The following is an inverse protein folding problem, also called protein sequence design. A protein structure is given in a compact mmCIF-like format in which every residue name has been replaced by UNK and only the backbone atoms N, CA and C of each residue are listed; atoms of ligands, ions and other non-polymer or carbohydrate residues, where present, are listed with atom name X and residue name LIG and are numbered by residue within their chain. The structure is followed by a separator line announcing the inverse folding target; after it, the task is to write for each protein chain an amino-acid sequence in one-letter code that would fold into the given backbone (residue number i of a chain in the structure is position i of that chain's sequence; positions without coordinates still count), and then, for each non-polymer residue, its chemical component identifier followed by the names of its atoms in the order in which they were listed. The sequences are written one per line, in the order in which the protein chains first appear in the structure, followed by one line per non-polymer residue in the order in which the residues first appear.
data_IF_800263435023
#
_entry.id   IF_800263435023
#
_cell.length_a   1.000
_cell.length_b   1.000
_cell.length_c   1.000
_cell.angle_alpha   90.00
_cell.angle_beta   90.00
_cell.angle_gamma   90.00
#
_symmetry.space_group_name_H-M   'P 1'
#
loop_
_entity.id
_entity.type
_entity.pdbx_description
1 polymer ?
#
# COMPACT_ATOMS: atom_id res chain seq x y z
N UNK A 1 -53.07 23.05 36.11
CA UNK A 1 -51.70 24.24 36.83
C UNK A 1 -50.61 23.61 37.48
N UNK A 2 -50.14 23.78 36.28
CA UNK A 2 -48.98 25.42 36.39
C UNK A 2 -48.10 25.15 37.07
N UNK A 3 -46.75 25.15 36.71
CA UNK A 3 -45.66 25.80 35.76
C UNK A 3 -44.58 26.14 36.06
N UNK A 4 -43.57 26.03 35.26
CA UNK A 4 -42.28 26.27 35.26
C UNK A 4 -41.52 26.93 35.92
N UNK A 5 -40.09 26.81 36.46
CA UNK A 5 -38.93 27.83 36.68
C UNK A 5 -38.13 26.96 36.79
N UNK A 6 -36.96 26.68 35.71
CA UNK A 6 -35.79 27.95 35.07
C UNK A 6 -34.41 28.05 35.94
N UNK A 7 -33.53 27.31 35.73
CA UNK A 7 -31.95 28.18 35.32
C UNK A 7 -31.46 28.36 36.40
N UNK A 8 -30.38 28.29 36.53
CA UNK A 8 -28.47 29.18 36.90
C UNK A 8 -28.56 29.01 38.04
N UNK A 9 -27.29 29.16 38.45
CA UNK A 9 -25.45 29.17 37.57
C UNK A 9 -24.55 28.89 38.83
N UNK A 10 -23.32 28.57 38.51
CA UNK A 10 -21.71 28.81 39.12
C UNK A 10 -21.47 28.55 40.22
N UNK A 11 -20.09 27.54 40.16
CA UNK A 11 -18.83 27.86 40.46
C UNK A 11 -17.61 26.73 39.61
N UNK A 12 -17.15 27.99 38.67
CA UNK A 12 -15.26 27.98 39.04
C UNK A 12 -14.45 26.81 39.35
N UNK A 13 -13.62 26.97 38.59
CA UNK A 13 -12.45 27.35 38.17
C UNK A 13 -11.71 26.74 36.49
N UNK A 14 -10.91 27.73 35.89
CA UNK A 14 -10.02 28.45 35.84
C UNK A 14 -8.67 28.33 35.44
N UNK A 15 -8.18 28.57 34.56
CA UNK A 15 -6.56 28.82 34.10
C UNK A 15 -6.46 28.37 32.96
N UNK A 16 -6.74 28.86 31.57
CA UNK A 16 -4.93 29.98 31.56
C UNK A 16 -4.35 29.47 30.21
N UNK A 17 -4.17 29.61 29.15
CA UNK A 17 -3.45 29.29 27.86
C UNK A 17 -2.23 30.37 27.95
N UNK A 18 -1.49 30.13 27.78
CA UNK A 18 -0.17 30.96 28.25
C UNK A 18 0.81 30.46 26.92
N UNK A 19 1.03 31.16 26.24
CA UNK A 19 2.29 30.83 25.44
C UNK A 19 3.80 30.73 25.69
N UNK A 20 4.74 30.51 25.40
CA UNK A 20 6.14 30.68 25.85
C UNK A 20 6.60 29.78 26.80
N UNK A 21 7.38 28.38 26.72
CA UNK A 21 8.68 28.33 27.15
C UNK A 21 9.78 27.11 26.10
N UNK A 22 10.15 28.35 25.41
CA UNK A 22 11.63 28.34 24.65
C UNK A 22 12.35 27.99 26.02
N UNK A 23 13.56 26.91 25.26
CA UNK A 23 15.22 26.88 25.50
C UNK A 23 15.36 25.34 26.57
N UNK A 24 15.99 24.72 26.51
CA UNK A 24 16.81 23.98 25.47
C UNK A 24 17.72 22.60 25.78
N UNK A 25 18.26 21.66 24.78
CA UNK A 25 19.09 20.85 25.18
C UNK A 25 19.68 20.21 24.01
N UNK A 26 21.03 21.08 24.47
CA UNK A 26 22.31 20.45 23.69
C UNK A 26 23.13 21.10 23.61
N UNK A 27 24.14 21.61 24.53
CA UNK A 27 25.29 22.27 24.71
C UNK A 27 25.89 21.08 25.06
N UNK A 28 27.20 20.20 24.81
CA UNK A 28 28.23 19.70 25.43
C UNK A 28 28.49 18.12 24.93
N UNK A 29 29.20 18.39 23.65
CA UNK A 29 30.22 17.84 23.22
C UNK A 29 31.13 17.76 22.38
N UNK A 30 32.63 18.23 22.37
CA UNK A 30 33.44 18.29 22.53
C UNK A 30 33.88 18.60 20.86
N UNK A 31 34.52 19.54 20.16
CA UNK A 31 35.89 20.87 20.34
C UNK A 31 37.23 19.71 20.51
N UNK A 32 37.47 18.71 19.49
CA UNK A 32 38.62 18.84 19.20
C UNK A 32 38.68 18.53 17.69
N UNK A 33 39.32 19.67 16.51
CA UNK A 33 40.69 19.57 16.41
C UNK A 33 40.73 21.04 16.00
N UNK A 34 41.72 21.73 16.06
CA UNK A 34 42.64 23.55 15.77
C UNK A 34 43.35 23.17 15.24
N UNK A 35 43.39 23.88 14.63
CA UNK A 35 45.09 24.08 13.62
C UNK A 35 45.43 23.43 12.11
N UNK A 36 45.59 23.70 11.26
CA UNK A 36 46.10 24.02 10.35
C UNK A 36 46.14 24.85 8.88
N UNK A 37 46.35 26.04 8.60
CA UNK A 37 47.57 26.80 8.39
C UNK A 37 47.30 27.84 7.04
N UNK A 38 47.40 28.85 7.69
CA UNK A 38 48.01 30.22 6.46
C UNK A 38 47.21 30.31 4.85
N UNK A 39 47.23 31.75 4.49
CA UNK A 39 46.44 32.78 4.32
C UNK A 39 45.82 32.63 2.60
N UNK A 40 45.08 33.28 2.31
CA UNK A 40 44.89 33.78 0.66
C UNK A 40 45.66 34.76 0.02
N UNK A 41 46.76 34.14 -0.34
CA UNK A 41 47.44 34.93 -1.87
C UNK A 41 46.28 34.59 -3.01
N UNK A 42 45.61 35.98 -3.79
CA UNK A 42 45.50 36.60 -4.97
C UNK A 42 46.41 35.80 -5.77
N UNK A 43 46.44 34.97 -6.54
CA UNK A 43 46.41 35.43 -8.18
C UNK A 43 45.86 34.56 -8.93
N UNK A 44 45.67 35.65 -10.00
CA UNK A 44 44.78 35.78 -11.35
C UNK A 44 45.18 34.55 -11.46
N UNK A 45 45.08 33.64 -12.77
CA UNK A 45 45.01 33.21 -13.92
C UNK A 45 43.78 31.89 -14.46
N UNK A 46 43.21 32.45 -15.13
CA UNK A 46 42.55 31.50 -16.40
C UNK A 46 42.02 29.86 -15.99
N UNK A 47 40.34 30.07 -15.07
CA UNK A 47 39.72 28.74 -15.04
C UNK A 47 38.30 28.72 -15.33
N UNK A 48 38.16 28.69 -17.13
CA UNK A 48 36.89 28.38 -17.57
C UNK A 48 36.50 27.33 -16.87
N UNK A 49 35.70 27.64 -16.20
CA UNK A 49 34.28 26.65 -15.70
C UNK A 49 33.49 26.79 -16.97
N UNK A 50 33.57 25.88 -17.43
CA UNK A 50 32.41 25.32 -18.16
C UNK A 50 31.43 24.64 -17.46
N UNK A 51 30.17 25.62 -17.39
CA UNK A 51 29.19 25.42 -17.13
C UNK A 51 28.39 23.83 -17.73
N UNK A 52 29.14 22.96 -17.00
CA UNK A 52 28.34 21.60 -17.38
C UNK A 52 27.00 21.65 -16.58
N UNK A 53 25.74 22.04 -17.22
CA UNK A 53 24.83 21.95 -16.49
C UNK A 53 24.15 20.31 -17.05
N UNK A 54 24.15 19.41 -16.71
CA UNK A 54 23.49 18.40 -16.78
C UNK A 54 22.21 18.78 -16.38
N UNK A 55 21.54 18.58 -18.02
CA UNK A 55 20.19 18.94 -18.14
C UNK A 55 19.43 17.63 -18.18
N UNK A 56 19.37 16.63 -16.79
CA UNK A 56 18.80 15.27 -16.92
C UNK A 56 17.44 15.02 -18.16
N UNK A 57 17.72 15.20 -19.21
CA UNK A 57 16.47 15.16 -19.87
C UNK A 57 16.27 13.80 -19.76
N UNK A 58 14.59 14.10 -19.88
CA UNK A 58 13.82 12.73 -18.80
C UNK A 58 13.97 11.36 -20.21
N UNK A 59 14.30 10.42 -19.92
CA UNK A 59 14.49 9.82 -21.08
C UNK A 59 13.36 9.14 -21.88
N UNK A 60 12.97 9.47 -22.94
CA UNK A 60 11.88 9.34 -23.58
C UNK A 60 12.04 8.37 -23.75
N UNK A 61 11.72 7.00 -23.19
CA UNK A 61 11.78 5.38 -23.62
C UNK A 61 10.06 5.15 -24.01
N UNK A 62 10.32 5.31 -24.73
CA UNK A 62 8.95 4.49 -25.96
C UNK A 62 9.52 3.22 -25.71
N UNK A 63 9.00 2.33 -24.33
CA UNK A 63 9.43 1.06 -24.46
C UNK A 63 7.94 0.47 -24.14
N UNK A 64 7.40 0.00 -24.75
CA UNK A 64 5.93 -0.81 -24.92
C UNK A 64 6.25 -2.33 -24.55
N UNK A 65 6.31 -1.75 -23.05
CA UNK A 65 6.40 -3.50 -22.20
C UNK A 65 4.92 -4.42 -22.62
N UNK A 66 4.87 -5.05 -23.44
CA UNK A 66 3.80 -5.58 -24.01
C UNK A 66 3.85 -6.91 -23.01
N UNK A 67 3.60 -6.63 -21.62
CA UNK A 67 3.67 -7.47 -20.70
C UNK A 67 1.99 -8.16 -20.25
N UNK A 68 1.69 -8.95 -20.46
CA UNK A 68 0.54 -9.70 -19.77
C UNK A 68 0.29 -9.78 -18.45
N UNK A 69 -0.85 -9.44 -17.97
CA UNK A 69 -1.80 -9.73 -17.13
C UNK A 69 -1.00 -10.30 -15.73
N UNK A 70 -0.79 -11.76 -16.21
CA UNK A 70 -0.28 -12.54 -15.65
C UNK A 70 1.32 -12.56 -15.32
N UNK A 71 2.31 -11.90 -16.31
CA UNK A 71 3.48 -11.67 -15.49
C UNK A 71 3.47 -10.64 -15.02
N UNK A 72 2.29 -9.47 -15.49
CA UNK A 72 2.40 -8.57 -14.16
C UNK A 72 2.05 -9.12 -12.71
N UNK A 73 1.44 -10.07 -12.10
CA UNK A 73 1.00 -10.74 -11.42
C UNK A 73 2.36 -11.34 -10.85
N UNK A 74 2.91 -11.74 -11.48
CA UNK A 74 4.10 -12.71 -11.31
C UNK A 74 5.16 -12.11 -10.64
N UNK A 75 4.98 -10.69 -11.20
CA UNK A 75 5.99 -9.56 -11.01
C UNK A 75 6.00 -8.89 -9.79
N UNK A 76 4.52 -8.47 -9.62
CA UNK A 76 4.03 -8.64 -7.93
C UNK A 76 4.45 -9.80 -6.75
N UNK A 77 4.29 -11.08 -7.61
CA UNK A 77 4.79 -11.46 -6.14
C UNK A 77 6.06 -11.98 -6.19
N UNK A 78 6.90 -11.97 -6.96
CA UNK A 78 8.52 -11.43 -6.85
C UNK A 78 8.83 -10.45 -6.01
N UNK A 79 8.12 -9.73 -6.18
CA UNK A 79 8.39 -8.29 -5.09
C UNK A 79 8.28 -8.46 -4.08
N UNK A 80 7.11 -8.93 -3.82
CA UNK A 80 6.23 -9.47 -2.24
C UNK A 80 7.08 -10.47 -1.61
N UNK A 81 7.94 -11.09 -2.16
CA UNK A 81 8.69 -12.02 -2.00
C UNK A 81 10.13 -11.70 -2.08
N UNK A 82 10.46 -10.58 -2.31
CA UNK A 82 11.74 -10.12 -2.39
C UNK A 82 11.81 -9.34 -0.45
N UNK A 83 10.70 -8.39 -0.91
CA UNK A 83 10.72 -7.79 0.33
C UNK A 83 10.02 -8.74 1.64
N UNK A 84 9.56 -9.63 1.74
CA UNK A 84 9.51 -10.99 2.74
C UNK A 84 10.73 -11.37 3.00
N UNK A 85 11.51 -11.69 2.40
CA UNK A 85 13.19 -12.10 2.57
C UNK A 85 14.06 -11.22 3.30
N UNK A 86 14.17 -9.94 2.41
CA UNK A 86 14.59 -8.80 3.89
C UNK A 86 14.14 -8.70 5.02
N UNK A 87 12.84 -8.56 5.21
CA UNK A 87 12.29 -8.67 6.37
C UNK A 87 11.82 -9.61 6.97
N UNK A 88 12.58 -10.75 6.82
CA UNK A 88 11.67 -12.05 7.82
C UNK A 88 10.93 -12.32 8.62
N UNK A 89 12.28 -11.67 9.67
CA UNK A 89 11.65 -11.55 11.38
C UNK A 89 10.29 -10.41 11.13
N UNK A 90 9.98 -9.44 10.66
CA UNK A 90 8.67 -8.59 10.64
C UNK A 90 7.40 -9.58 9.62
N UNK A 91 7.38 -10.18 9.00
CA UNK A 91 6.37 -11.09 8.36
C UNK A 91 5.69 -11.63 8.78
N UNK A 92 4.65 -11.97 9.11
CA UNK A 92 3.39 -13.08 9.83
C UNK A 92 2.95 -13.35 8.51
N UNK A 93 2.64 -13.11 7.27
CA UNK A 93 1.84 -13.56 5.70
C UNK A 93 2.24 -14.60 5.15
N UNK A 94 1.00 -15.60 4.74
CA UNK A 94 1.53 -16.47 4.19
C UNK A 94 -0.05 -16.90 4.34
N UNK A 95 -0.39 -18.27 3.65
CA UNK A 95 -2.05 -18.86 3.75
C UNK A 95 -2.57 -19.15 4.80
N UNK A 96 -3.76 -18.71 4.65
CA UNK A 96 -4.20 -18.81 6.30
C UNK A 96 -4.40 -17.76 6.93
N UNK A 97 -3.27 -16.59 6.68
CA UNK A 97 -3.06 -15.06 7.06
C UNK A 97 -4.66 -14.77 6.43
N UNK A 98 -5.73 -13.90 6.93
CA UNK A 98 -6.68 -13.17 6.29
C UNK A 98 -6.90 -11.83 7.01
N UNK A 99 -6.38 -11.15 7.46
CA UNK A 99 -6.70 -9.73 8.24
C UNK A 99 -6.93 -9.23 7.12
N UNK A 100 -6.28 -8.57 5.71
CA UNK A 100 -6.21 -8.12 4.61
C UNK A 100 -7.47 -8.56 3.72
N UNK A 101 -8.95 -9.62 4.55
CA UNK A 101 -9.71 -10.12 3.85
C UNK A 101 -10.87 -9.37 4.25
N UNK A 102 -11.13 -8.09 3.50
CA UNK A 102 -12.11 -7.17 3.70
C UNK A 102 -13.28 -7.44 3.20
N UNK A 103 -14.44 -7.12 3.54
CA UNK A 103 -16.16 -7.00 2.62
C UNK A 103 -15.77 -6.59 1.27
N UNK A 104 -16.74 -6.59 0.40
CA UNK A 104 -17.15 -5.30 -0.49
C UNK A 104 -15.76 -4.77 -1.59
N UNK A 105 -14.43 -5.94 -1.22
CA UNK A 105 -13.11 -5.75 -2.70
C UNK A 105 -14.33 -5.71 -4.14
N UNK A 106 -13.75 -4.88 -4.99
CA UNK A 106 -13.60 -4.76 -6.23
C UNK A 106 -12.13 -4.74 -7.23
N UNK A 107 -12.09 -5.11 -7.79
CA UNK A 107 -11.41 -5.63 -8.81
C UNK A 107 -11.85 -4.96 -10.40
N UNK A 108 -10.74 -5.07 -11.24
CA UNK A 108 -10.76 -4.49 -12.47
C UNK A 108 -11.44 -5.25 -13.29
N UNK A 109 -12.26 -5.01 -14.59
CA UNK A 109 -12.78 -6.26 -14.73
C UNK A 109 -11.96 -7.37 -15.93
N UNK A 110 -10.21 -6.64 -15.87
CA UNK A 110 -9.09 -7.44 -16.60
C UNK A 110 -9.11 -8.62 -15.61
N UNK A 111 -9.14 -8.34 -14.47
CA UNK A 111 -8.86 -9.22 -13.34
C UNK A 111 -9.83 -10.09 -13.05
N UNK A 112 -10.61 -9.49 -13.05
CA UNK A 112 -12.45 -10.24 -13.14
C UNK A 112 -12.39 -11.45 -13.96
N UNK A 113 -11.88 -11.32 -15.32
CA UNK A 113 -11.83 -12.11 -16.43
C UNK A 113 -10.57 -13.33 -16.48
N UNK A 114 -9.53 -12.63 -15.32
CA UNK A 114 -8.52 -14.04 -14.80
C UNK A 114 -8.92 -14.76 -14.14
N UNK A 115 -9.80 -14.44 -13.03
CA UNK A 115 -10.46 -15.53 -12.13
C UNK A 115 -11.33 -15.82 -12.65
N UNK A 116 -12.71 -15.34 -13.46
CA UNK A 116 -13.59 -16.26 -14.27
C UNK A 116 -12.69 -17.77 -15.12
N UNK A 117 -12.00 -16.88 -15.74
CA UNK A 117 -11.08 -17.93 -16.56
C UNK A 117 -10.59 -19.30 -16.08
N UNK A 118 -9.95 -18.85 -14.98
CA UNK A 118 -9.39 -19.70 -13.95
C UNK A 118 -10.28 -20.95 -13.24
N UNK A 119 -11.39 -20.41 -13.10
CA UNK A 119 -12.80 -21.14 -12.41
C UNK A 119 -14.21 -21.86 -13.49
N UNK A 120 -13.72 -21.56 -14.74
CA UNK A 120 -14.10 -22.41 -15.92
C UNK A 120 -13.25 -23.50 -16.18
N UNK A 121 -12.13 -23.60 -16.10
CA UNK A 121 -11.45 -24.79 -15.96
C UNK A 121 -11.59 -25.80 -15.25
N UNK A 122 -12.24 -25.52 -13.89
CA UNK A 122 -12.45 -25.98 -12.51
C UNK A 122 -13.39 -25.71 -12.02
N UNK A 123 -14.80 -26.56 -12.79
CA UNK A 123 -15.88 -26.40 -12.29
C UNK A 123 -16.46 -26.58 -10.87
N UNK A 124 -15.58 -28.00 -10.56
CA UNK A 124 -15.66 -28.12 -8.60
C UNK A 124 -15.74 -27.00 -8.11
N UNK A 125 -14.45 -25.89 -7.74
CA UNK A 125 -14.39 -25.22 -7.66
C UNK A 125 -15.54 -23.57 -7.80
N UNK A 126 -16.27 -23.88 -8.71
CA UNK A 126 -17.38 -22.79 -8.87
C UNK A 126 -18.55 -23.43 -7.72
N UNK A 127 -18.93 -24.88 -7.87
CA UNK A 127 -19.76 -25.23 -7.23
C UNK A 127 -19.59 -24.82 -5.24
N UNK A 128 -18.26 -25.31 -5.12
CA UNK A 128 -17.84 -24.92 -3.88
C UNK A 128 -18.13 -23.62 -3.25
N UNK A 129 -17.40 -22.61 -4.15
CA UNK A 129 -17.53 -21.27 -3.69
C UNK A 129 -18.65 -20.88 -4.08
N UNK A 130 -19.86 -20.88 -4.52
CA UNK A 130 -21.56 -21.27 -4.22
C UNK A 130 -21.87 -21.33 -3.37
N UNK A 131 -21.45 -22.11 -2.56
CA UNK A 131 -21.89 -22.70 -1.40
C UNK A 131 -21.46 -22.08 -0.46
N UNK A 132 -20.19 -21.48 -0.51
CA UNK A 132 -19.30 -20.27 0.38
C UNK A 132 -20.00 -19.11 0.34
N UNK A 133 -20.43 -18.22 -0.80
CA UNK A 133 -20.84 -17.59 -1.11
C UNK A 133 -22.31 -17.34 -0.91
N UNK A 134 -23.46 -18.55 -0.10
CA UNK A 134 -24.44 -18.73 -0.12
C UNK A 134 -24.88 -18.65 2.05
N UNK A 135 -23.34 -19.24 1.98
CA UNK A 135 -23.63 -19.54 3.53
C UNK A 135 -22.84 -18.69 4.17
N UNK A 136 -22.14 -17.91 3.60
CA UNK A 136 -21.32 -16.79 4.22
C UNK A 136 -20.77 -17.06 5.67
N UNK A 137 -20.15 -17.66 5.79
CA UNK A 137 -19.71 -18.02 7.37
C UNK A 137 -19.35 -17.09 7.93
N UNK A 138 -19.04 -15.59 7.39
CA UNK A 138 -18.68 -14.34 8.01
C UNK A 138 -19.46 -13.76 8.08
N UNK A 139 -20.86 -13.79 7.90
CA UNK A 139 -21.66 -13.12 8.01
C UNK A 139 -22.07 -11.64 7.12
N UNK A 140 -20.86 -11.68 5.97
CA UNK A 140 -20.98 -10.06 5.14
C UNK A 140 -19.32 -9.08 5.74
N UNK A 141 -19.09 -9.99 7.09
CA UNK A 141 -17.68 -9.14 7.84
C UNK A 141 -16.53 -9.39 7.28
N UNK A 142 -16.27 -10.15 5.94
CA UNK A 142 -15.32 -10.58 5.74
C UNK A 142 -15.51 -11.14 4.08
N UNK A 143 -14.42 -10.84 3.15
CA UNK A 143 -14.31 -11.10 1.59
C UNK A 143 -14.98 -12.93 1.69
N UNK A 144 -16.04 -12.91 0.19
CA UNK A 144 -16.94 -13.63 0.81
C UNK A 144 -16.23 -15.00 -0.30
N UNK A 145 -14.59 -14.79 -0.83
CA UNK A 145 -13.90 -16.17 -0.77
C UNK A 145 -13.21 -16.82 0.44
N UNK A 146 -13.17 -15.78 1.43
CA UNK A 146 -12.78 -16.61 2.94
C UNK A 146 -13.91 -17.70 3.29
N UNK A 147 -12.88 -18.89 3.61
CA UNK A 147 -13.61 -20.28 3.85
C UNK A 147 -13.45 -19.75 5.33
N UNK A 148 -14.25 -21.08 6.10
CA UNK A 148 -14.56 -21.35 7.69
C UNK A 148 -13.31 -21.47 8.59
N UNK A 149 -12.40 -21.98 7.73
CA UNK A 149 -11.00 -22.56 8.13
C UNK A 149 -9.87 -21.48 8.03
N UNK A 150 -10.76 -19.88 7.85
CA UNK A 150 -9.37 -19.15 7.06
C UNK A 150 -8.57 -18.93 5.45
N UNK A 151 -9.13 -19.96 5.33
CA UNK A 151 -8.61 -20.06 3.69
C UNK A 151 -9.06 -19.47 2.93
N UNK A 152 -7.78 -18.94 1.86
CA UNK A 152 -9.18 -18.02 0.38
C UNK A 152 -9.12 -19.13 -0.78
N UNK A 153 -10.35 -19.47 -1.24
CA UNK A 153 -11.14 -20.18 -2.02
C UNK A 153 -10.49 -19.63 -3.49
N UNK A 154 -10.26 -19.03 -3.49
CA UNK A 154 -9.24 -18.20 -4.84
C UNK A 154 -8.19 -17.84 -4.76
N UNK A 155 -7.37 -18.80 -3.75
CA UNK A 155 -5.92 -18.15 -3.29
C UNK A 155 -4.95 -18.21 -4.63
N UNK A 156 -4.90 -18.97 -5.90
CA UNK A 156 -4.05 -19.15 -6.82
C UNK A 156 -4.03 -17.84 -7.63
N UNK A 157 -5.41 -17.52 -7.80
CA UNK A 157 -5.77 -16.26 -8.77
C UNK A 157 -6.01 -15.39 -8.04
N UNK A 158 -5.22 -15.00 -6.77
CA UNK A 158 -5.55 -13.58 -5.89
C UNK A 158 -5.64 -12.32 -7.25
N UNK A 159 -6.44 -11.33 -7.13
CA UNK A 159 -6.30 -10.15 -7.73
C UNK A 159 -4.79 -9.71 -7.52
N UNK A 160 -4.54 -8.07 -7.55
CA UNK A 160 -3.38 -7.73 -7.80
C UNK A 160 -3.78 -6.94 -6.12
N UNK A 161 -4.86 -6.26 -5.70
CA UNK A 161 -4.81 -5.63 -4.58
C UNK A 161 -4.57 -7.16 -3.35
N UNK A 162 -5.15 -8.34 -3.65
CA UNK A 162 -4.62 -9.20 -2.76
C UNK A 162 -3.30 -10.26 -2.59
N UNK A 163 -2.49 -9.35 -3.16
CA UNK A 163 -0.77 -9.62 -3.75
C UNK A 163 -0.01 -8.62 -3.28
N UNK A 164 -0.47 -7.46 -3.70
CA UNK A 164 0.33 -6.28 -2.40
C UNK A 164 -0.10 -6.07 -1.11
N UNK A 165 -1.49 -6.14 -0.81
CA UNK A 165 -1.84 -6.76 0.96
C UNK A 165 -1.09 -7.22 1.65
N UNK A 166 -0.30 -6.95 3.28
CA UNK A 166 0.45 -7.18 3.92
C UNK A 166 1.74 -7.24 3.61
N UNK A 167 2.05 -6.90 2.10
CA UNK A 167 3.58 -5.85 2.40
C UNK A 167 3.37 -4.53 3.27
N UNK A 168 4.31 -3.99 3.07
CA UNK A 168 4.25 -2.53 3.28
C UNK A 168 3.37 -1.50 1.80
N UNK A 169 3.03 -0.56 2.28
CA UNK A 169 2.62 0.01 0.82
C UNK A 169 2.90 1.30 1.43
N UNK A 170 2.94 2.29 0.14
CA UNK A 170 3.27 3.63 -0.14
C UNK A 170 2.10 4.29 -0.94
N UNK A 171 1.41 5.36 -1.39
CA UNK A 171 0.41 6.21 -1.47
C UNK A 171 0.64 7.34 -1.77
N UNK A 172 1.14 7.87 -2.67
CA UNK A 172 1.42 9.05 -3.13
C UNK A 172 0.51 10.42 -2.62
N UNK A 173 0.90 11.57 -1.50
CA UNK A 173 0.25 12.28 -1.63
C UNK A 173 0.90 13.31 -2.64
N UNK A 174 0.40 14.62 -2.21
CA UNK A 174 0.99 15.77 -3.01
C UNK A 174 2.42 16.42 -2.90
N UNK A 175 2.88 15.99 -1.41
CA UNK A 175 4.57 16.34 -1.22
C UNK A 175 5.40 15.33 -0.51
N UNK A 176 4.44 13.92 -0.66
CA UNK A 176 5.14 12.94 0.42
C UNK A 176 4.35 12.23 -0.09
N UNK A 177 4.84 10.61 0.42
CA UNK A 177 4.34 9.02 0.63
C UNK A 177 3.54 8.85 1.75
N UNK A 178 2.24 8.77 2.18
CA UNK A 178 1.86 7.71 3.15
C UNK A 178 1.84 6.21 3.31
N UNK A 179 2.75 6.04 3.82
CA UNK A 179 3.14 4.51 4.22
C UNK A 179 2.46 3.57 5.06
N UNK A 180 1.96 2.44 4.99
CA UNK A 180 1.03 2.03 5.75
C UNK A 180 1.96 0.40 5.98
N UNK A 181 1.55 -0.12 7.16
CA UNK A 181 1.86 -1.50 6.98
C UNK A 181 0.93 -2.43 7.96
N UNK A 182 0.65 -3.77 7.27
CA UNK A 182 -0.33 -4.59 7.73
C UNK A 182 -0.18 -4.75 9.74
N UNK A 183 -1.35 -4.67 10.13
CA UNK A 183 -0.81 -4.93 11.87
C UNK A 183 -0.48 -5.53 12.53
N UNK A 184 -0.55 -6.68 11.65
CA UNK A 184 0.08 -8.34 12.23
C UNK A 184 1.73 -8.50 11.76
N UNK A 185 1.90 -7.68 10.77
CA UNK A 185 3.14 -7.39 9.88
C UNK A 185 4.23 -6.26 10.60
N UNK A 186 5.60 -6.35 10.59
CA UNK A 186 6.19 -4.89 11.36
C UNK A 186 6.05 -4.88 12.80
N UNK A 187 5.58 -5.32 13.48
CA UNK A 187 4.88 -4.99 14.67
C UNK A 187 6.29 -4.90 16.06
N UNK A 188 7.97 -5.24 15.58
CA UNK A 188 8.51 -5.13 16.25
C UNK A 188 9.96 -4.20 15.91
N UNK A 189 9.48 -3.44 13.87
CA UNK A 189 10.39 -3.39 13.19
C UNK A 189 9.89 -1.37 13.15
N UNK A 190 10.06 -0.64 13.31
CA UNK A 190 9.82 0.98 12.99
C UNK A 190 9.70 0.91 11.29
N UNK A 191 8.54 1.44 10.81
CA UNK A 191 8.22 1.54 9.49
C UNK A 191 9.07 2.66 8.57
N UNK A 192 9.77 3.71 9.45
CA UNK A 192 11.11 4.55 9.05
C UNK A 192 12.32 3.75 9.22
N UNK A 193 12.60 2.44 8.75
CA UNK A 193 13.66 2.38 8.95
C UNK A 193 13.23 1.11 7.73
N UNK A 194 12.31 1.44 7.05
CA UNK A 194 12.32 0.64 5.64
C UNK A 194 13.02 1.50 4.62
N UNK A 195 13.30 1.16 3.62
CA UNK A 195 13.74 1.34 2.25
C UNK A 195 12.53 1.64 1.25
N UNK A 196 12.80 2.35 0.14
CA UNK A 196 11.77 2.63 -0.44
C UNK A 196 11.37 0.69 -1.30
N UNK A 197 12.44 0.08 -1.69
CA UNK A 197 11.96 -1.45 -1.69
C UNK A 197 11.76 -2.09 -1.01
N UNK A 198 11.45 -1.84 0.12
CA UNK A 198 10.37 -2.66 0.97
C UNK A 198 9.07 -2.43 0.72
N UNK A 199 8.24 -1.37 -0.15
CA UNK A 199 7.48 -0.96 -0.17
C UNK A 199 6.26 -1.48 -1.76
N UNK A 200 5.72 -1.57 -1.69
CA UNK A 200 4.44 -1.26 -2.88
C UNK A 200 4.08 0.46 -3.19
N UNK A 201 4.98 1.20 -3.90
CA UNK A 201 3.87 2.28 -4.00
C UNK A 201 3.20 2.15 -5.08
N UNK A 202 1.93 2.34 -4.95
CA UNK A 202 0.57 1.66 -5.13
C UNK A 202 0.26 2.55 -6.22
N UNK A 203 0.63 4.09 -6.74
CA UNK A 203 0.65 4.88 -7.31
C UNK A 203 1.14 4.35 -9.23
N UNK A 204 2.17 3.59 -8.70
CA UNK A 204 3.14 3.35 -9.66
C UNK A 204 2.32 1.70 -10.02
N UNK A 205 2.37 1.08 -9.37
CA UNK A 205 1.60 -0.53 -9.01
C UNK A 205 0.58 -0.54 -10.06
N UNK A 206 0.12 0.62 -9.59
CA UNK A 206 -2.06 1.00 -10.07
C UNK A 206 -1.58 0.91 -11.87
N UNK A 207 -0.90 2.25 -11.96
CA UNK A 207 -0.52 2.46 -13.38
C UNK A 207 -0.08 1.62 -14.37
N UNK A 208 0.69 0.56 -13.80
CA UNK A 208 1.59 -0.58 -14.76
C UNK A 208 0.19 -1.41 -14.59
N UNK A 209 -0.67 -1.25 -13.69
CA UNK A 209 -2.01 -2.20 -13.94
C UNK A 209 -2.80 -1.97 -14.57
N UNK A 210 -3.16 -0.63 -14.92
CA UNK A 210 -4.06 -0.07 -16.00
C UNK A 210 -3.25 0.03 -17.14
N UNK A 211 -2.41 0.30 -17.34
CA UNK A 211 -1.26 -0.40 -19.01
C UNK A 211 -2.01 -1.70 -19.57
N UNK A 212 -2.25 -2.30 -18.97
CA UNK A 212 -2.90 -3.92 -19.21
C UNK A 212 -4.45 -3.69 -19.60
N UNK A 213 -5.26 -2.52 -19.55
CA UNK A 213 -6.69 -2.77 -19.79
C UNK A 213 -6.74 -1.29 -20.49
N UNK A 214 -8.21 -1.54 -21.73
CA UNK A 214 -8.28 -0.49 -21.91
C UNK A 214 -9.61 0.41 -20.96
N UNK A 215 -10.28 -0.37 -19.99
CA UNK A 215 -11.17 -0.17 -19.16
C UNK A 215 -10.57 0.21 -17.50
N UNK A 216 -11.25 1.11 -17.00
CA UNK A 216 -11.17 1.23 -15.75
C UNK A 216 -12.42 0.49 -14.80
N UNK A 217 -13.39 -0.33 -15.62
CA UNK A 217 -14.62 -0.65 -14.70
C UNK A 217 -14.19 -2.15 -14.29
N UNK A 218 -14.42 -1.88 -12.56
CA UNK A 218 -14.25 -2.19 -11.93
C UNK A 218 -15.58 -3.22 -11.04
N UNK A 219 -15.75 -4.52 -10.61
CA UNK A 219 -16.59 -5.55 -10.23
C UNK A 219 -16.35 -6.17 -9.12
N UNK A 220 -17.48 -5.94 -8.21
CA UNK A 220 -17.51 -6.70 -7.31
C UNK A 220 -16.75 -7.87 -7.08
N UNK A 221 -16.14 -8.01 -5.97
CA UNK A 221 -15.64 -9.58 -5.70
C UNK A 221 -15.87 -10.38 -5.07
N UNK A 222 -16.97 -10.78 -5.97
CA UNK A 222 -18.19 -12.11 -5.72
C UNK A 222 -18.48 -12.53 -6.68
N UNK A 223 -18.54 -14.53 -6.35
CA UNK A 223 -19.03 -15.16 -7.27
C UNK A 223 -20.06 -15.12 -8.24
N UNK A 224 -20.77 -14.42 -8.03
CA UNK A 224 -22.45 -14.07 -8.71
C UNK A 224 -22.24 -13.11 -9.48
N UNK A 225 -21.12 -11.74 -8.71
CA UNK A 225 -20.78 -10.64 -10.25
C UNK A 225 -19.77 -11.10 -11.13
N UNK A 226 -18.79 -12.44 -10.68
CA UNK A 226 -17.62 -12.59 -11.55
C UNK A 226 -18.33 -13.10 -12.32
N UNK A 227 -19.58 -14.09 -12.73
CA UNK A 227 -20.38 -15.01 -13.76
C UNK A 227 -21.36 -14.11 -14.34
N UNK A 228 -21.94 -13.07 -14.16
CA UNK A 228 -23.06 -12.89 -14.40
C UNK A 228 -22.98 -12.25 -15.91
N UNK A 229 -22.25 -12.93 -16.73
CA UNK A 229 -21.92 -12.61 -17.79
C UNK A 229 -21.68 -14.35 -18.36
N UNK A 230 -21.12 -15.02 -18.13
CA UNK A 230 -20.81 -16.48 -18.15
C UNK A 230 -21.86 -17.47 -18.80
N UNK A 231 -22.81 -17.33 -18.75
CA UNK A 231 -24.30 -18.06 -18.52
C UNK A 231 -24.73 -18.38 -20.39
N UNK A 232 -23.85 -17.93 -21.41
CA UNK A 232 -24.02 -17.79 -22.63
C UNK A 232 -22.13 -18.53 -23.87
N UNK A 233 -21.76 -19.01 -22.30
CA UNK A 233 -20.37 -19.86 -22.78
C UNK A 233 -20.46 -21.73 -22.97
#
# INVERSE_FOLDING_TARGET
MGGLLQDSQHLIWGMHLEKDKFLPWLSHWLVVHKHYFYPCIFVLTNFVFEHHIITLTKPSIVSMKTTTYKQFLQHSDQHFSEIKQRNSYSFRCGLGCHECCLPDLTVLTLEASSIVQYLLERPELIETLSILEKEDPHKGTRCTFLTKEGTCGIYAVRPFICRSHGAPIAIAQEDYYHADVCQLNFTEKPIETLGPEDFFILDEWNEELLSHTPSEERIPLRLSNLLKGTSDL
#
